data_IF_513778690463
#
_entry.id   IF_513778690463
#
_cell.length_a   1.000
_cell.length_b   1.000
_cell.length_c   1.000
_cell.angle_alpha   90.00
_cell.angle_beta   90.00
_cell.angle_gamma   90.00
#
_symmetry.space_group_name_H-M   'P 1'
#
loop_
_entity.id
_entity.type
_entity.pdbx_description
1 polymer ?
#
# COMPACT_ATOMS: atom_id res chain seq x y z
N UNK A 1 -1.31 -16.11 28.46
CA UNK A 1 -1.20 -16.60 26.90
C UNK A 1 0.61 -16.92 27.71
N UNK A 2 1.47 -18.80 27.48
CA UNK A 2 2.36 -18.64 27.90
C UNK A 2 3.41 -17.98 26.14
N UNK A 3 4.24 -17.11 26.99
CA UNK A 3 5.16 -16.09 25.60
C UNK A 3 5.97 -17.68 24.78
N UNK A 4 5.88 -18.80 25.13
CA UNK A 4 6.23 -19.79 24.43
C UNK A 4 5.73 -20.35 23.65
N UNK A 5 3.91 -20.61 23.69
CA UNK A 5 3.28 -21.03 22.56
C UNK A 5 3.24 -19.78 21.96
N UNK A 6 2.71 -18.08 22.24
CA UNK A 6 2.93 -17.72 21.15
C UNK A 6 4.10 -17.22 20.06
N UNK A 7 5.12 -17.70 20.64
CA UNK A 7 6.56 -18.20 19.19
C UNK A 7 6.07 -19.18 18.43
N UNK A 8 5.38 -20.08 18.92
CA UNK A 8 5.58 -21.09 17.94
C UNK A 8 4.33 -21.25 17.75
N UNK A 9 3.06 -20.43 17.59
CA UNK A 9 2.11 -20.29 16.47
C UNK A 9 2.42 -19.74 15.68
N UNK A 10 1.94 -20.23 14.28
CA UNK A 10 2.11 -19.97 12.49
C UNK A 10 0.77 -19.53 11.89
N UNK A 11 0.56 -18.24 12.36
CA UNK A 11 -0.76 -17.50 12.13
C UNK A 11 -1.14 -18.18 10.41
N UNK A 12 -2.09 -19.04 10.28
CA UNK A 12 -2.64 -18.81 9.20
C UNK A 12 -2.89 -18.21 7.88
N UNK A 13 -3.42 -17.02 8.75
CA UNK A 13 -3.40 -15.49 7.53
C UNK A 13 -2.22 -14.99 7.49
N UNK A 14 -1.31 -15.50 7.94
CA UNK A 14 0.25 -14.68 7.78
C UNK A 14 1.19 -15.59 6.96
N UNK A 15 1.75 -15.08 5.87
CA UNK A 15 2.89 -15.40 5.33
C UNK A 15 4.12 -14.65 5.12
N UNK A 16 5.41 -14.99 5.51
CA UNK A 16 6.27 -14.58 4.54
C UNK A 16 6.96 -14.99 4.04
N UNK A 17 7.02 -14.39 2.65
CA UNK A 17 7.98 -14.89 1.18
C UNK A 17 9.17 -14.00 1.24
N UNK A 18 10.06 -15.32 1.82
CA UNK A 18 11.90 -13.65 1.14
C UNK A 18 11.81 -13.44 -0.14
N UNK A 19 12.02 -12.62 -0.54
CA UNK A 19 12.58 -12.55 -2.22
C UNK A 19 13.67 -12.53 -2.56
N UNK A 20 14.57 -13.48 -3.92
CA UNK A 20 15.54 -13.86 -3.82
C UNK A 20 15.91 -13.11 -5.14
N UNK A 21 17.26 -12.71 -5.42
CA UNK A 21 18.12 -12.13 -6.25
C UNK A 21 17.66 -12.32 -7.68
N UNK A 22 17.48 -13.86 -7.33
CA UNK A 22 17.54 -14.22 -9.03
C UNK A 22 15.81 -14.08 -9.61
N UNK A 23 15.18 -13.96 -8.77
CA UNK A 23 13.84 -13.81 -9.66
C UNK A 23 13.76 -12.92 -10.67
N UNK A 24 13.02 -13.48 -11.37
CA UNK A 24 13.01 -12.55 -13.22
C UNK A 24 12.04 -12.81 -13.29
N UNK A 25 10.82 -13.20 -13.17
CA UNK A 25 9.52 -13.13 -13.63
C UNK A 25 8.27 -13.78 -12.36
N UNK A 26 6.91 -14.06 -12.62
CA UNK A 26 6.33 -14.50 -11.37
C UNK A 26 5.99 -16.11 -11.25
N UNK A 27 6.76 -16.78 -12.11
CA UNK A 27 6.93 -18.26 -11.82
C UNK A 27 7.38 -18.99 -10.04
N UNK A 28 8.07 -17.42 -10.01
CA UNK A 28 8.51 -18.15 -8.57
C UNK A 28 7.14 -17.50 -7.23
N UNK A 29 6.42 -16.82 -7.56
CA UNK A 29 5.12 -16.30 -6.54
C UNK A 29 4.16 -17.29 -6.68
N UNK A 30 3.63 -17.15 -8.41
CA UNK A 30 2.63 -18.13 -8.73
C UNK A 30 2.59 -19.53 -9.32
N UNK A 31 3.89 -19.86 -10.13
CA UNK A 31 3.88 -21.17 -10.66
C UNK A 31 4.26 -21.09 -11.65
N UNK A 32 4.20 -21.93 -12.28
CA UNK A 32 4.54 -22.58 -13.68
C UNK A 32 4.08 -23.91 -14.26
N UNK A 33 3.41 -24.18 -15.43
CA UNK A 33 3.10 -25.59 -16.36
C UNK A 33 4.25 -26.44 -16.42
N UNK A 34 4.84 -27.22 -15.44
CA UNK A 34 6.33 -28.63 -15.97
C UNK A 34 5.36 -29.37 -17.12
N UNK A 35 6.42 -29.47 -18.10
CA UNK A 35 6.43 -30.87 -18.83
C UNK A 35 7.03 -31.85 -18.81
N UNK A 36 8.19 -31.72 -17.77
CA UNK A 36 9.41 -32.84 -17.62
C UNK A 36 9.24 -33.86 -17.53
N UNK A 37 7.86 -34.65 -16.70
CA UNK A 37 7.56 -35.35 -16.76
C UNK A 37 6.29 -36.21 -17.54
N UNK A 38 6.27 -35.73 -18.76
CA UNK A 38 5.62 -35.84 -19.89
C UNK A 38 4.03 -35.58 -19.97
N UNK A 39 3.24 -35.62 -18.81
CA UNK A 39 2.51 -34.72 -18.87
C UNK A 39 2.24 -33.35 -18.51
N UNK A 40 1.40 -32.44 -18.40
CA UNK A 40 1.49 -31.14 -17.91
C UNK A 40 1.37 -31.46 -16.85
N UNK A 41 2.22 -30.81 -15.84
CA UNK A 41 1.55 -30.48 -14.30
C UNK A 41 2.08 -28.88 -13.96
N UNK A 42 1.56 -28.59 -13.08
CA UNK A 42 1.59 -26.85 -12.70
C UNK A 42 1.99 -27.29 -11.05
N UNK A 43 3.52 -26.81 -11.33
CA UNK A 43 3.60 -26.18 -10.13
C UNK A 43 3.06 -24.93 -9.30
N UNK A 44 2.82 -24.98 -8.20
CA UNK A 44 2.16 -24.03 -7.50
C UNK A 44 3.32 -23.23 -6.65
N UNK A 45 3.26 -21.94 -7.02
CA UNK A 45 3.63 -20.99 -6.29
C UNK A 45 3.47 -20.95 -4.32
N UNK A 46 3.92 -20.24 -3.52
CA UNK A 46 3.26 -20.13 -2.28
C UNK A 46 2.41 -18.81 -2.24
N UNK A 47 2.51 -17.84 -3.31
CA UNK A 47 1.25 -16.77 -3.44
C UNK A 47 0.44 -17.75 -4.06
N UNK A 48 -0.20 -17.84 -5.10
CA UNK A 48 -1.31 -18.60 -4.95
C UNK A 48 -1.64 -20.11 -4.35
N UNK A 49 -0.94 -20.25 -3.64
CA UNK A 49 -1.94 -21.09 -2.17
C UNK A 49 -1.83 -20.30 -1.24
N UNK A 50 -1.57 -19.20 -1.00
CA UNK A 50 -1.92 -18.15 -0.07
C UNK A 50 -3.35 -17.37 -0.03
N UNK A 51 -2.99 -17.41 -1.86
CA UNK A 51 -4.45 -16.55 -2.28
C UNK A 51 -5.94 -17.67 -1.87
N UNK A 52 -5.78 -19.18 -2.51
CA UNK A 52 -6.45 -20.39 -2.21
C UNK A 52 -6.73 -20.06 -0.60
N UNK A 53 -6.28 -20.11 0.02
CA UNK A 53 -6.19 -20.09 1.70
C UNK A 53 -7.30 -18.96 2.03
N UNK A 54 -7.29 -17.72 1.66
CA UNK A 54 -7.63 -16.20 1.80
C UNK A 54 -8.97 -16.53 1.11
N UNK A 55 -9.28 -17.44 0.05
CA UNK A 55 -10.69 -17.80 -0.37
C UNK A 55 -11.64 -18.21 0.00
N UNK A 56 -10.61 -19.40 1.46
CA UNK A 56 -11.44 -20.21 1.76
C UNK A 56 -12.17 -19.61 3.27
N UNK A 57 -11.60 -18.52 4.04
CA UNK A 57 -11.76 -17.86 4.64
C UNK A 57 -12.19 -16.27 4.58
N UNK A 58 -13.37 -15.54 3.90
CA UNK A 58 -13.37 -14.66 3.23
C UNK A 58 -13.46 -13.32 4.59
N UNK A 59 -13.70 -13.72 5.57
CA UNK A 59 -14.56 -13.22 6.74
C UNK A 59 -12.98 -12.89 7.56
N UNK A 60 -11.88 -13.17 7.21
CA UNK A 60 -10.46 -12.68 8.03
C UNK A 60 -10.02 -12.26 7.10
N UNK A 61 -9.17 -11.17 7.22
CA UNK A 61 -8.10 -10.82 6.64
C UNK A 61 -6.85 -11.36 6.98
N UNK A 62 -6.06 -11.23 5.49
CA UNK A 62 -4.92 -12.56 4.99
C UNK A 62 -3.93 -11.62 4.83
N UNK A 63 -2.69 -11.87 5.37
CA UNK A 63 -1.56 -10.74 5.16
C UNK A 63 -0.33 -11.57 4.43
N UNK A 64 0.32 -11.05 3.46
CA UNK A 64 1.06 -11.58 2.70
C UNK A 64 2.30 -10.60 2.74
N UNK A 65 3.66 -10.86 3.44
CA UNK A 65 4.96 -10.11 3.82
C UNK A 65 5.65 -10.60 2.09
N UNK A 66 6.00 -9.35 1.81
CA UNK A 66 7.73 -9.88 0.88
C UNK A 66 8.54 -9.65 0.88
N UNK A 67 9.27 -9.89 1.95
CA UNK A 67 10.44 -9.85 2.62
C UNK A 67 11.89 -9.28 1.86
N UNK A 68 12.58 -8.03 1.80
CA UNK A 68 13.18 -7.48 1.30
C UNK A 68 12.83 -7.43 -0.28
N UNK A 69 11.68 -6.95 -0.90
CA UNK A 69 10.96 -6.85 -1.48
C UNK A 69 11.55 -6.47 -3.07
N UNK A 70 12.73 -5.51 -2.87
CA UNK A 70 13.60 -4.59 -3.82
C UNK A 70 14.97 -5.49 -4.11
N UNK A 71 14.89 -6.66 -3.68
CA UNK A 71 15.83 -7.65 -4.38
C UNK A 71 15.96 -8.07 -5.48
N UNK A 72 14.82 -8.23 -5.53
CA UNK A 72 14.68 -8.46 -7.50
C UNK A 72 13.75 -7.37 -7.93
N UNK A 73 13.94 -7.11 -9.54
CA UNK A 73 13.09 -6.39 -9.84
C UNK A 73 11.83 -6.70 -9.54
N UNK A 74 10.93 -5.72 -8.58
CA UNK A 74 9.37 -6.09 -8.33
C UNK A 74 8.51 -6.17 -9.97
N UNK A 75 8.91 -5.49 -10.51
CA UNK A 75 7.76 -4.95 -12.19
C UNK A 75 7.88 -6.49 -12.82
N UNK A 76 9.00 -6.75 -12.79
CA UNK A 76 9.04 -8.26 -13.38
C UNK A 76 8.44 -9.42 -12.43
N UNK A 77 9.22 -9.79 -11.43
CA UNK A 77 8.56 -10.94 -10.86
C UNK A 77 6.97 -10.64 -9.91
N UNK A 78 6.59 -9.38 -9.37
CA UNK A 78 5.19 -9.67 -9.43
C UNK A 78 4.18 -9.06 -10.43
N UNK A 79 4.50 -8.79 -11.91
CA UNK A 79 3.67 -8.54 -12.86
C UNK A 79 2.31 -8.91 -12.91
N UNK A 80 2.22 -10.09 -12.89
CA UNK A 80 0.83 -10.17 -12.85
C UNK A 80 -0.30 -9.50 -12.16
N UNK A 81 0.40 -9.76 -10.75
CA UNK A 81 -0.06 -9.04 -9.34
C UNK A 81 -0.15 -7.32 -9.84
N UNK A 82 0.57 -6.54 -9.40
CA UNK A 82 0.63 -5.78 -10.44
C UNK A 82 -0.02 -5.25 -11.02
N UNK A 83 -0.61 -5.95 -12.13
CA UNK A 83 -1.55 -5.72 -13.60
C UNK A 83 -3.30 -5.99 -12.93
N UNK A 84 -3.05 -7.54 -11.98
CA UNK A 84 -4.39 -7.69 -11.58
C UNK A 84 -4.81 -6.58 -10.52
N UNK A 85 -4.30 -5.78 -10.00
CA UNK A 85 -4.67 -4.97 -9.06
C UNK A 85 -5.16 -3.75 -9.48
N UNK A 86 -5.24 -3.46 -10.43
CA UNK A 86 -5.71 -2.43 -11.48
C UNK A 86 -6.87 -2.88 -11.60
N UNK A 87 -7.48 -3.84 -12.28
CA UNK A 87 -8.90 -4.15 -12.08
C UNK A 87 -10.05 -4.32 -11.47
N UNK A 88 -9.26 -3.82 -10.18
CA UNK A 88 -10.56 -3.81 -8.97
C UNK A 88 -11.58 -3.28 -9.34
N UNK A 89 -13.05 -3.45 -9.01
CA UNK A 89 -14.13 -2.49 -9.16
C UNK A 89 -14.74 -3.32 -7.68
N UNK A 90 -15.66 -1.73 -7.65
CA UNK A 90 -16.41 -2.26 -6.49
C UNK A 90 -18.11 -3.12 -7.32
N UNK A 91 -18.26 -3.89 -6.80
CA UNK A 91 -19.58 -4.83 -7.31
C UNK A 91 -20.96 -3.88 -6.52
N UNK A 92 -22.23 -3.32 -7.22
CA UNK A 92 -23.11 -3.55 -6.41
C UNK A 92 -23.48 -4.10 -5.08
N UNK A 93 -23.25 -5.52 -4.62
CA UNK A 93 -23.29 -6.29 -3.45
C UNK A 93 -22.45 -5.93 -2.58
N UNK A 94 -21.15 -5.21 -2.70
CA UNK A 94 -20.28 -4.35 -1.45
C UNK A 94 -19.17 -5.69 -1.60
N UNK A 95 -18.89 -6.74 -2.53
CA UNK A 95 -17.92 -6.95 -2.69
C UNK A 95 -17.00 -6.13 -3.40
N UNK A 96 -15.50 -6.42 -3.56
CA UNK A 96 -14.63 -6.55 -4.46
C UNK A 96 -14.20 -7.27 -5.87
N UNK A 97 -13.84 -7.07 -6.88
CA UNK A 97 -13.57 -8.29 -7.86
C UNK A 97 -12.30 -7.85 -8.50
N UNK A 98 -11.20 -8.65 -9.42
CA UNK A 98 -10.34 -8.42 -9.87
C UNK A 98 -10.39 -9.67 -11.48
N UNK A 99 -9.75 -9.01 -12.36
CA UNK A 99 -9.69 -10.01 -12.94
C UNK A 99 -8.75 -11.37 -12.63
N UNK A 100 -8.36 -12.53 -12.89
CA UNK A 100 -7.73 -13.41 -12.65
C UNK A 100 -6.55 -13.23 -12.74
N UNK A 101 -5.62 -13.69 -11.48
CA UNK A 101 -3.95 -14.14 -11.58
C UNK A 101 -3.85 -14.94 -12.16
N UNK A 102 -4.91 -16.05 -12.09
CA UNK A 102 -4.49 -17.42 -13.03
C UNK A 102 -5.38 -17.57 -13.95
N UNK A 103 -5.58 -17.41 -15.42
CA UNK A 103 -6.51 -17.56 -15.86
C UNK A 103 -6.96 -19.00 -16.06
N UNK A 104 -8.43 -18.84 -16.26
CA UNK A 104 -9.09 -20.74 -16.11
C UNK A 104 -8.36 -21.10 -17.56
N UNK A 105 -8.20 -22.23 -17.76
CA UNK A 105 -7.97 -23.58 -18.34
C UNK A 105 -8.70 -24.77 -18.51
N UNK A 106 -8.89 -24.99 -20.19
CA UNK A 106 -9.62 -26.02 -20.08
C UNK A 106 -8.67 -27.56 -19.97
N UNK A 107 -7.43 -27.37 -19.72
CA UNK A 107 -6.34 -28.52 -19.37
C UNK A 107 -6.51 -29.45 -18.55
N UNK A 108 -6.22 -30.49 -18.22
CA UNK A 108 -6.57 -31.60 -17.20
C UNK A 108 -5.35 -30.51 -16.23
N UNK A 109 -4.26 -30.14 -16.12
CA UNK A 109 -3.50 -29.92 -15.40
C UNK A 109 -4.52 -28.23 -14.26
N UNK A 110 -5.82 -27.63 -15.09
CA UNK A 110 -5.90 -26.59 -14.61
C UNK A 110 -6.99 -27.70 -13.59
N UNK A 111 -8.17 -29.01 -13.94
CA UNK A 111 -8.71 -29.40 -13.10
C UNK A 111 -7.74 -29.51 -11.37
N UNK A 112 -6.55 -30.27 -12.19
CA UNK A 112 -5.62 -31.18 -10.92
C UNK A 112 -5.31 -29.80 -10.06
N UNK A 113 -4.88 -28.78 -10.50
CA UNK A 113 -4.32 -27.78 -9.58
C UNK A 113 -5.54 -27.39 -8.66
N UNK A 114 -7.03 -27.00 -9.45
CA UNK A 114 -7.65 -26.61 -8.43
C UNK A 114 -8.12 -27.73 -7.53
N UNK A 115 -8.30 -28.85 -7.63
CA UNK A 115 -8.36 -29.84 -6.68
C UNK A 115 -7.20 -29.84 -5.59
N UNK A 116 -6.13 -29.52 -5.96
CA UNK A 116 -4.73 -29.13 -4.85
C UNK A 116 -4.90 -27.95 -3.74
N UNK A 117 -5.97 -26.61 -4.25
CA UNK A 117 -5.68 -26.01 -3.89
C UNK A 117 -6.67 -25.49 -3.12
N UNK A 118 -7.76 -26.42 -3.41
CA UNK A 118 -9.07 -26.15 -2.12
C UNK A 118 -9.47 -27.45 -1.91
N UNK A 119 -10.69 -27.70 -1.37
CA UNK A 119 -11.55 -28.75 -0.90
C UNK A 119 -12.86 -28.21 -0.90
N UNK A 120 -13.09 -27.33 -1.20
CA UNK A 120 -14.70 -26.33 -1.08
C UNK A 120 -14.68 -26.09 -1.89
N UNK A 121 -16.29 -26.83 -2.39
CA UNK A 121 -17.03 -27.38 -3.49
C UNK A 121 -17.22 -26.00 -4.33
N UNK A 122 -17.81 -25.08 -3.45
CA UNK A 122 -18.13 -23.80 -3.88
C UNK A 122 -16.97 -22.81 -4.47
N UNK A 123 -16.00 -23.03 -3.68
CA UNK A 123 -14.20 -22.50 -4.20
C UNK A 123 -13.88 -23.01 -5.54
N UNK A 124 -13.67 -24.44 -5.62
CA UNK A 124 -13.39 -25.15 -6.83
C UNK A 124 -14.61 -24.64 -8.47
N UNK A 125 -15.63 -24.72 -7.81
CA UNK A 125 -16.61 -23.99 -9.06
C UNK A 125 -16.57 -22.42 -9.04
N UNK A 126 -16.22 -22.20 -8.43
CA UNK A 126 -15.86 -20.61 -8.55
C UNK A 126 -14.38 -20.54 -9.35
N UNK A 127 -13.02 -21.08 -9.04
CA UNK A 127 -11.98 -20.96 -9.65
C UNK A 127 -11.53 -21.35 -11.29
N UNK A 128 -12.85 -22.89 -11.46
CA UNK A 128 -12.73 -23.18 -12.63
C UNK A 128 -14.01 -22.09 -13.64
N UNK A 129 -14.74 -21.66 -13.33
CA UNK A 129 -15.96 -20.84 -13.96
C UNK A 129 -14.67 -19.44 -13.85
N UNK A 130 -14.26 -18.71 -12.93
CA UNK A 130 -13.75 -17.58 -13.37
C UNK A 130 -12.54 -17.51 -13.41
N UNK A 131 -11.63 -18.46 -13.26
CA UNK A 131 -9.66 -18.47 -12.60
C UNK A 131 -9.69 -18.54 -11.55
N UNK A 132 -8.05 -18.29 -11.34
CA UNK A 132 -8.10 -17.39 -9.73
C UNK A 132 -8.28 -15.93 -9.57
N UNK A 133 -9.04 -15.28 -8.87
CA UNK A 133 -8.94 -14.19 -8.59
C UNK A 133 -8.15 -13.76 -7.03
N UNK A 134 -7.81 -12.12 -7.64
CA UNK A 134 -7.69 -11.89 -5.88
C UNK A 134 -8.41 -11.70 -5.04
N UNK A 135 -8.89 -12.45 -3.35
CA UNK A 135 -9.57 -12.05 -2.90
C UNK A 135 -9.43 -10.84 -2.33
N UNK A 136 -10.72 -10.57 -1.40
CA UNK A 136 -10.78 -9.00 -0.78
C UNK A 136 -10.32 -8.66 0.43
N UNK A 137 -10.42 -9.69 1.05
CA UNK A 137 -9.48 -9.95 2.24
C UNK A 137 -7.96 -10.12 2.37
N UNK A 138 -7.00 -9.91 1.07
CA UNK A 138 -5.76 -10.35 1.00
C UNK A 138 -5.20 -8.40 0.88
N UNK A 139 -4.43 -8.35 2.09
CA UNK A 139 -3.37 -7.35 2.17
C UNK A 139 -1.74 -7.92 1.78
N UNK A 140 -1.59 -7.18 1.22
CA UNK A 140 -0.17 -7.41 0.54
C UNK A 140 1.12 -5.97 1.25
N UNK A 141 2.00 -6.62 1.87
CA UNK A 141 2.75 -6.02 2.13
C UNK A 141 4.44 -6.51 1.60
N UNK A 142 5.26 -5.31 1.58
CA UNK A 142 6.74 -5.32 1.45
C UNK A 142 7.57 -4.37 2.30
N UNK A 143 8.33 -5.31 2.92
CA UNK A 143 9.75 -4.82 3.07
C UNK A 143 10.79 -4.38 2.52
N UNK A 144 11.38 -2.96 2.40
CA UNK A 144 12.14 -2.66 1.65
C UNK A 144 13.60 -2.06 2.34
N UNK A 145 14.62 -2.29 1.76
CA UNK A 145 15.83 -1.52 2.26
C UNK A 145 16.43 -1.02 0.82
N UNK A 146 16.42 0.83 1.02
CA UNK A 146 17.18 1.23 -0.21
C UNK A 146 18.34 1.29 0.24
N UNK A 147 19.41 0.57 -0.04
CA UNK A 147 20.74 0.66 0.05
C UNK A 147 21.26 0.49 -2.01
N UNK A 148 22.35 0.65 -1.78
CA UNK A 148 23.32 0.86 -3.23
C UNK A 148 23.31 -0.93 -3.68
N UNK A 149 22.67 -1.97 -3.07
CA UNK A 149 22.57 -3.00 -4.02
C UNK A 149 21.58 -3.42 -4.19
N UNK A 150 20.47 -3.03 -3.80
CA UNK A 150 19.13 -3.06 -4.24
C UNK A 150 18.44 -2.37 -5.23
N UNK A 151 17.56 -3.18 -6.21
CA UNK A 151 16.95 -2.11 -6.79
C UNK A 151 15.50 -1.13 -6.72
N UNK A 152 16.34 -0.04 -7.11
CA UNK A 152 14.76 1.56 -7.26
C UNK A 152 13.68 0.71 -7.38
N UNK A 153 12.56 1.52 -7.19
CA UNK A 153 11.17 1.38 -7.89
C UNK A 153 10.82 1.96 -9.06
N UNK A 154 10.39 0.93 -9.77
CA UNK A 154 9.67 1.79 -10.97
C UNK A 154 8.16 2.64 -10.39
N UNK A 155 7.61 3.51 -11.14
CA UNK A 155 6.82 4.09 -11.47
C UNK A 155 5.32 2.87 -10.91
N UNK A 156 5.68 2.02 -11.84
CA UNK A 156 4.33 1.11 -11.69
C UNK A 156 4.27 0.53 -10.58
N UNK A 157 5.52 0.41 -10.04
CA UNK A 157 5.35 -0.13 -8.36
C UNK A 157 4.73 1.39 -7.65
N UNK A 158 5.37 2.49 -7.86
CA UNK A 158 5.06 3.17 -6.71
C UNK A 158 3.36 3.91 -6.73
N UNK A 159 2.58 3.48 -8.23
CA UNK A 159 1.66 4.46 -8.40
C UNK A 159 0.30 3.02 -7.99
N UNK A 160 1.16 2.08 -7.41
CA UNK A 160 0.00 1.33 -6.91
C UNK A 160 0.37 0.59 -5.32
N UNK A 161 1.33 1.33 -5.27
CA UNK A 161 1.85 1.03 -3.50
C UNK A 161 1.96 2.40 -2.48
N UNK A 162 1.18 1.67 -1.24
CA UNK A 162 1.52 3.29 -0.58
C UNK A 162 2.82 2.68 0.41
N UNK A 163 3.43 4.42 1.06
CA UNK A 163 4.50 3.68 0.97
C UNK A 163 4.59 4.27 2.57
N UNK A 164 4.98 3.36 3.54
CA UNK A 164 5.23 3.68 4.86
C UNK A 164 6.67 4.01 5.57
N UNK A 165 7.25 4.99 5.89
CA UNK A 165 8.71 5.26 6.36
C UNK A 165 8.98 4.88 7.63
N UNK A 166 10.00 4.28 7.72
CA UNK A 166 10.13 3.45 9.27
C UNK A 166 11.51 3.61 9.86
N UNK A 167 11.84 4.75 9.37
CA UNK A 167 12.87 5.50 9.99
C UNK A 167 13.56 6.55 11.15
N UNK A 168 12.47 6.59 11.78
CA UNK A 168 12.57 7.42 12.96
C UNK A 168 12.59 6.03 14.23
N UNK A 169 13.49 6.38 15.15
CA UNK A 169 14.01 5.45 15.65
C UNK A 169 14.05 5.48 17.26
N UNK A 170 12.89 4.92 17.82
CA UNK A 170 13.13 4.91 19.30
C UNK A 170 13.86 4.11 20.36
N UNK A 171 15.12 4.84 20.54
CA UNK A 171 16.52 4.15 21.24
C UNK A 171 15.83 3.41 22.33
N UNK A 172 14.62 3.97 22.96
CA UNK A 172 14.36 3.59 24.75
C UNK A 172 13.31 2.29 24.35
N UNK A 173 12.55 2.57 23.02
CA UNK A 173 11.77 1.39 22.77
C UNK A 173 11.92 0.26 22.70
N UNK A 174 10.98 -0.96 23.16
CA UNK A 174 11.02 -2.26 23.41
C UNK A 174 12.05 -2.22 24.54
N UNK A 175 12.77 -1.56 25.37
CA UNK A 175 13.78 -2.07 26.26
C UNK A 175 12.99 -2.29 27.83
N UNK A 176 11.04 -1.87 28.08
CA UNK A 176 10.43 -2.05 28.78
C UNK A 176 9.06 -2.92 28.94
N UNK A 177 9.06 -3.24 27.71
CA UNK A 177 7.92 -4.51 26.56
C UNK A 177 8.73 -4.58 25.42
N UNK A 178 8.41 -5.93 24.89
CA UNK A 178 8.78 -6.27 23.60
C UNK A 178 7.41 -5.91 22.75
N UNK A 179 6.41 -5.84 22.64
CA UNK A 179 4.75 -5.75 22.31
C UNK A 179 3.85 -5.14 22.62
N UNK A 180 3.79 -3.88 22.06
CA UNK A 180 2.87 -3.36 22.33
C UNK A 180 1.43 -4.05 21.31
N UNK A 181 0.50 -4.49 22.20
CA UNK A 181 -0.74 -4.90 21.34
C UNK A 181 -1.48 -3.65 21.21
N UNK A 182 -2.02 -4.08 19.88
CA UNK A 182 -2.67 -2.83 19.07
C UNK A 182 -4.31 -2.64 19.23
N UNK A 183 -4.75 -3.88 20.19
CA UNK A 183 -6.11 -4.24 20.25
C UNK A 183 -6.36 -5.30 18.81
N UNK A 184 -7.42 -5.60 19.58
CA UNK A 184 -8.29 -6.59 18.19
C UNK A 184 -9.07 -5.25 16.71
N UNK A 185 -8.05 -5.37 15.84
CA UNK A 185 -9.24 -4.48 14.68
C UNK A 185 -10.11 -5.74 14.10
N UNK A 186 -11.14 -4.79 13.89
CA UNK A 186 -12.30 -5.60 12.96
C UNK A 186 -12.11 -5.88 11.87
N UNK A 187 -12.65 -6.86 11.00
CA UNK A 187 -12.20 -7.03 9.58
C UNK A 187 -12.72 -5.81 8.97
N UNK A 188 -13.68 -5.04 9.30
CA UNK A 188 -14.00 -3.88 8.79
C UNK A 188 -13.51 -2.53 8.87
N UNK A 189 -12.53 -2.58 9.63
CA UNK A 189 -11.43 -1.62 9.59
C UNK A 189 -10.26 -1.90 9.22
N UNK A 190 -9.76 -3.53 9.00
CA UNK A 190 -8.53 -3.63 7.97
C UNK A 190 -9.12 -3.68 5.90
N UNK A 191 -10.71 -3.82 5.95
CA UNK A 191 -11.28 -4.16 4.68
C UNK A 191 -12.54 -3.42 3.95
N UNK A 192 -12.28 -2.75 3.63
CA UNK A 192 -13.05 -1.65 2.84
C UNK A 192 -13.74 -2.32 1.56
N UNK A 193 -14.80 -1.91 1.36
CA UNK A 193 -15.50 -2.40 -0.09
C UNK A 193 -15.34 -0.86 -0.99
N UNK A 194 -15.05 -0.42 -0.66
CA UNK A 194 -14.55 0.96 -2.08
C UNK A 194 -13.46 0.77 -2.77
N UNK A 195 -13.19 1.31 -3.98
CA UNK A 195 -12.11 1.56 -4.97
C UNK A 195 -11.86 2.65 -5.40
N UNK A 196 -13.13 3.14 -5.63
CA UNK A 196 -12.73 4.49 -6.56
C UNK A 196 -13.43 5.64 -5.72
N UNK A 197 -13.00 6.66 -6.46
CA UNK A 197 -13.89 8.34 -5.56
C UNK A 197 -15.09 8.06 -5.91
N UNK A 198 -15.19 7.97 -6.82
CA UNK A 198 -17.41 7.62 -6.89
C UNK A 198 -17.72 6.51 -5.45
N UNK A 199 -17.35 5.91 -5.55
CA UNK A 199 -17.98 4.73 -4.40
C UNK A 199 -18.21 5.47 -2.99
N UNK A 200 -17.60 6.99 -2.99
CA UNK A 200 -18.07 7.35 -1.85
C UNK A 200 -18.08 8.78 -1.67
N UNK A 201 -17.79 9.54 -2.95
CA UNK A 201 -17.93 11.01 -2.92
C UNK A 201 -19.60 11.64 -2.92
N UNK A 202 -20.58 10.89 -3.38
CA UNK A 202 -21.78 11.63 -2.70
C UNK A 202 -22.32 11.59 -1.20
N UNK A 203 -21.82 10.17 -0.45
CA UNK A 203 -22.12 10.95 0.58
C UNK A 203 -21.17 11.40 1.97
N UNK A 204 -19.74 11.71 0.91
CA UNK A 204 -18.68 12.76 1.68
C UNK A 204 -18.30 13.81 0.89
N UNK A 205 -19.28 14.32 0.08
CA UNK A 205 -19.06 15.75 -1.38
C UNK A 205 -18.46 16.37 -0.44
N UNK A 206 -18.64 17.17 0.41
CA UNK A 206 -18.56 18.23 1.45
C UNK A 206 -16.51 18.09 1.59
N UNK A 207 -16.11 16.89 2.12
CA UNK A 207 -14.87 16.30 2.42
C UNK A 207 -13.91 16.50 1.42
N UNK A 208 -14.63 15.33 0.41
CA UNK A 208 -13.98 15.41 -0.70
C UNK A 208 -13.61 16.66 -1.56
N UNK A 209 -14.17 17.47 -1.69
CA UNK A 209 -14.35 18.79 -2.67
C UNK A 209 -13.34 19.44 -1.60
N UNK A 210 -13.03 18.92 -0.66
CA UNK A 210 -12.16 19.61 0.51
C UNK A 210 -10.69 18.97 0.08
N UNK A 211 -10.71 17.59 -0.44
CA UNK A 211 -9.33 17.01 -0.78
C UNK A 211 -9.35 17.02 -2.07
N UNK A 212 -10.41 17.45 -3.09
CA UNK A 212 -9.96 17.59 -4.38
C UNK A 212 -9.17 19.09 -4.55
N UNK A 213 -9.80 20.14 -3.61
CA UNK A 213 -9.35 21.74 -3.96
C UNK A 213 -7.93 21.37 -3.05
N UNK A 214 -7.55 20.90 -2.39
CA UNK A 214 -6.17 20.66 -1.88
C UNK A 214 -4.73 19.92 -2.88
N UNK A 215 -5.58 18.79 -3.56
CA UNK A 215 -4.63 17.77 -4.37
C UNK A 215 -4.39 18.68 -5.48
N UNK A 216 -5.71 19.87 -5.95
CA UNK A 216 -5.54 21.02 -7.40
C UNK A 216 -3.72 21.60 -7.07
N UNK A 217 -4.41 22.27 -5.78
CA UNK A 217 -3.01 23.14 -5.49
C UNK A 217 -1.75 22.92 -5.67
N UNK A 218 -1.71 21.64 -4.98
CA UNK A 218 -0.55 21.12 -5.33
C UNK A 218 -0.08 20.13 -6.63
N UNK A 219 -1.18 19.48 -7.39
CA UNK A 219 -0.86 19.34 -8.54
C UNK A 219 -0.58 20.57 -9.91
N UNK A 220 -1.14 21.69 -9.36
CA UNK A 220 -0.39 23.04 -10.07
C UNK A 220 1.20 23.41 -9.93
N UNK A 221 1.94 22.70 -8.63
CA UNK A 221 2.75 23.50 -8.73
C UNK A 221 3.79 21.67 -9.49
N UNK A 222 3.33 20.60 -9.63
CA UNK A 222 3.57 19.84 -10.27
C UNK A 222 3.50 19.93 -11.86
N UNK A 223 2.62 20.43 -12.31
CA UNK A 223 2.86 21.19 -13.93
C UNK A 223 4.44 20.83 -14.38
N UNK A 224 4.59 20.38 -16.03
CA UNK A 224 5.67 20.52 -16.39
C UNK A 224 6.75 19.33 -16.03
N UNK A 225 6.28 19.04 -14.51
CA UNK A 225 7.23 17.29 -14.39
C UNK A 225 7.05 16.44 -14.63
N UNK A 226 7.78 15.41 -14.47
CA UNK A 226 7.27 13.92 -14.51
C UNK A 226 6.55 13.37 -13.13
N UNK A 227 5.99 14.42 -12.51
CA UNK A 227 5.79 14.04 -10.78
C UNK A 227 3.87 14.28 -11.13
N UNK A 228 3.37 15.20 -12.14
CA UNK A 228 2.28 15.48 -11.81
C UNK A 228 1.07 14.42 -11.65
N UNK A 229 0.25 14.10 -11.00
CA UNK A 229 -0.52 13.22 -10.44
C UNK A 229 -1.92 13.11 -11.33
N UNK A 230 -2.92 12.09 -11.45
CA UNK A 230 -3.62 11.34 -12.66
C UNK A 230 -4.96 11.11 -11.31
N UNK A 231 -5.98 10.70 -11.86
CA UNK A 231 -7.06 10.23 -11.26
C UNK A 231 -6.78 9.02 -10.34
N UNK A 232 -5.87 8.32 -10.42
CA UNK A 232 -5.28 7.05 -9.18
C UNK A 232 -5.11 7.78 -7.85
N UNK A 233 -4.53 8.82 -7.70
CA UNK A 233 -3.65 9.56 -6.72
C UNK A 233 -5.17 9.90 -6.32
N UNK A 234 -6.04 10.46 -6.92
CA UNK A 234 -6.95 11.43 -6.25
C UNK A 234 -7.95 10.55 -5.69
N UNK A 235 -8.12 9.07 -6.63
CA UNK A 235 -8.99 8.41 -5.82
C UNK A 235 -8.58 7.91 -4.75
N UNK A 236 -7.15 7.59 -4.32
CA UNK A 236 -6.45 6.96 -3.27
C UNK A 236 -6.25 8.08 -2.36
N UNK A 237 -6.65 9.36 -2.08
CA UNK A 237 -6.27 10.32 -1.49
C UNK A 237 -7.86 10.38 -0.79
N UNK A 238 -8.96 10.73 -1.50
CA UNK A 238 -10.18 10.45 -1.21
C UNK A 238 -10.59 9.74 -0.23
N UNK A 239 -10.18 8.22 -0.63
CA UNK A 239 -10.51 6.99 -0.20
C UNK A 239 -9.72 6.92 1.50
N UNK A 240 -8.40 7.14 1.29
CA UNK A 240 -7.37 7.67 2.18
C UNK A 240 -8.44 8.07 3.75
N UNK A 241 -8.54 9.70 2.93
CA UNK A 241 -9.00 10.81 4.24
C UNK A 241 -10.50 10.40 4.64
N UNK A 242 -11.24 9.46 4.11
CA UNK A 242 -12.45 9.50 4.45
C UNK A 242 -12.78 8.15 5.15
N UNK A 243 -11.70 6.98 4.75
CA UNK A 243 -11.42 6.03 5.93
C UNK A 243 -10.84 6.16 7.39
N UNK A 244 -9.93 7.46 7.79
CA UNK A 244 -9.38 8.25 8.79
C UNK A 244 -10.29 9.14 9.34
N UNK A 245 -11.94 9.09 9.05
CA UNK A 245 -12.43 10.39 9.45
C UNK A 245 -13.08 9.41 11.20
N UNK A 246 -13.05 8.34 10.88
CA UNK A 246 -13.40 7.44 12.19
C UNK A 246 -12.95 7.67 13.30
N UNK A 247 -10.89 7.70 13.35
CA UNK A 247 -10.21 8.03 14.00
C UNK A 247 -9.99 9.75 14.65
N UNK A 248 -10.75 10.14 15.39
CA UNK A 248 -11.13 11.27 15.80
C UNK A 248 -10.86 11.07 17.85
N UNK A 249 -10.41 10.34 17.89
CA UNK A 249 -9.57 10.09 19.33
C UNK A 249 -8.19 9.66 19.16
N UNK A 250 -7.12 10.09 20.41
CA UNK A 250 -6.27 9.73 20.37
C UNK A 250 -5.91 8.14 21.11
N UNK A 251 -4.82 7.85 21.68
CA UNK A 251 -4.76 7.07 22.50
C UNK A 251 -5.44 6.93 24.09
N UNK A 252 -5.16 8.50 24.16
CA UNK A 252 -5.47 8.82 25.67
C UNK A 252 -6.67 8.98 25.47
N UNK A 253 -7.55 9.03 24.57
CA UNK A 253 -9.37 9.30 24.85
C UNK A 253 -9.45 10.70 24.23
N UNK A 254 -8.82 11.70 24.15
CA UNK A 254 -8.71 13.32 23.68
C UNK A 254 -9.56 13.01 21.91
N UNK A 255 -10.56 14.20 21.84
CA UNK A 255 -11.16 14.03 20.42
C UNK A 255 -10.43 15.03 19.95
N UNK A 256 -10.28 14.54 18.85
CA UNK A 256 -9.56 15.84 17.59
C UNK A 256 -10.61 16.29 16.64
N UNK A 257 -10.76 17.68 16.33
CA UNK A 257 -11.70 18.26 15.68
C UNK A 257 -11.60 17.21 13.89
N UNK A 258 -12.65 17.43 12.99
CA UNK A 258 -12.89 16.51 11.88
C UNK A 258 -11.54 16.69 11.48
N UNK A 259 -11.64 18.60 10.88
CA UNK A 259 -10.89 19.19 10.06
C UNK A 259 -8.98 18.88 10.49
N UNK A 260 -9.62 18.81 11.80
CA UNK A 260 -7.56 17.94 12.08
C UNK A 260 -7.17 16.87 11.33
N UNK A 261 -8.13 15.78 11.49
CA UNK A 261 -8.04 14.36 11.43
C UNK A 261 -7.68 14.56 9.45
N UNK A 262 -8.91 15.65 8.68
CA UNK A 262 -8.47 15.36 7.48
C UNK A 262 -7.12 16.08 7.25
N UNK A 263 -6.93 16.79 7.95
CA UNK A 263 -5.17 17.21 7.68
C UNK A 263 -4.15 16.28 8.01
N UNK A 264 -4.18 16.05 8.92
CA UNK A 264 -3.63 14.78 9.25
C UNK A 264 -3.27 13.21 8.32
N UNK A 265 -4.00 13.38 7.86
CA UNK A 265 -4.61 12.15 6.80
C UNK A 265 -4.01 12.75 5.24
N UNK A 266 -4.37 14.19 4.81
CA UNK A 266 -3.95 14.83 3.74
C UNK A 266 -2.44 14.50 4.19
N UNK A 267 -1.43 15.03 5.15
CA UNK A 267 -0.12 14.95 5.22
C UNK A 267 0.36 13.39 5.07
N UNK A 268 0.22 12.74 5.69
CA UNK A 268 0.05 11.32 5.83
C UNK A 268 0.20 10.71 4.42
N UNK A 269 -0.66 10.91 3.54
CA UNK A 269 -1.00 10.24 2.43
C UNK A 269 -0.26 10.86 1.28
N UNK A 270 -0.04 12.52 1.80
CA UNK A 270 0.97 13.12 0.45
C UNK A 270 2.57 12.77 0.64
N UNK A 271 2.85 12.45 1.93
CA UNK A 271 4.58 11.73 1.81
C UNK A 271 4.38 10.25 1.41
N UNK A 272 3.25 9.51 1.30
CA UNK A 272 3.19 8.20 0.95
C UNK A 272 3.16 8.08 -0.91
N UNK A 273 2.45 9.34 -1.17
CA UNK A 273 2.15 8.94 -2.70
C UNK A 273 2.34 10.17 -3.42
N UNK A 274 2.42 11.07 -2.99
CA UNK A 274 3.19 12.68 -3.77
C UNK A 274 4.88 12.37 -3.52
N UNK A 275 5.56 12.72 -2.50
CA UNK A 275 6.83 12.37 -2.05
C UNK A 275 7.57 11.90 -2.75
N UNK A 276 7.21 10.44 -2.35
CA UNK A 276 7.77 9.01 -2.56
C UNK A 276 8.21 8.99 -4.07
N UNK A 277 7.52 9.36 -4.81
CA UNK A 277 7.82 9.72 -6.64
C UNK A 277 8.76 10.66 -6.67
N UNK A 278 9.16 11.80 -6.00
CA UNK A 278 9.98 12.55 -6.26
C UNK A 278 11.48 12.53 -6.08
N UNK A 279 11.82 11.94 -7.25
CA UNK A 279 13.76 12.18 -6.76
C UNK A 279 14.32 12.62 -8.29
N UNK A 280 15.46 13.05 -8.47
CA UNK A 280 16.48 13.22 -9.55
C UNK A 280 17.46 14.71 -8.80
N UNK A 281 18.31 14.97 -9.87
CA UNK A 281 19.39 15.48 -9.76
C UNK A 281 18.30 17.65 -9.69
N UNK A 282 19.62 18.37 -9.93
CA UNK A 282 18.81 19.65 -9.56
C UNK A 282 18.18 20.33 -11.03
N UNK A 283 18.69 19.31 -12.18
CA UNK A 283 17.79 19.69 -13.22
C UNK A 283 16.28 19.09 -13.07
N UNK A 284 15.70 18.12 -12.53
CA UNK A 284 14.78 17.63 -12.50
C UNK A 284 13.90 18.19 -11.26
N UNK A 285 14.50 18.04 -10.02
CA UNK A 285 14.21 18.75 -8.84
C UNK A 285 15.03 19.46 -8.04
N UNK A 286 14.23 20.70 -8.34
CA UNK A 286 15.00 22.26 -7.66
C UNK A 286 15.09 22.72 -6.63
N UNK A 287 15.94 23.10 -5.98
CA UNK A 287 15.29 23.86 -4.71
C UNK A 287 14.12 24.67 -4.53
N UNK A 288 13.85 25.31 -5.35
CA UNK A 288 12.90 26.63 -6.04
C UNK A 288 11.39 25.48 -5.92
N UNK A 289 11.50 24.27 -6.95
CA UNK A 289 10.77 23.26 -6.39
C UNK A 289 9.84 22.73 -5.34
N UNK A 290 10.92 22.12 -4.45
CA UNK A 290 10.59 21.68 -3.35
C UNK A 290 10.09 22.82 -2.31
N UNK A 291 10.72 23.88 -2.38
CA UNK A 291 10.28 25.53 -1.52
C UNK A 291 8.83 25.56 -1.76
N UNK A 292 8.14 25.61 -3.14
CA UNK A 292 7.18 25.96 -3.73
C UNK A 292 5.94 24.66 -2.70
N UNK A 293 6.38 23.67 -3.43
CA UNK A 293 5.61 22.23 -3.06
C UNK A 293 5.70 22.46 -1.53
N UNK A 294 6.27 22.62 -0.98
CA UNK A 294 6.56 22.42 0.83
C UNK A 294 5.36 24.09 1.21
N UNK A 295 5.47 24.88 0.40
CA UNK A 295 4.79 26.37 1.20
C UNK A 295 3.24 26.13 0.70
N UNK A 296 2.88 24.93 -0.41
CA UNK A 296 1.27 24.70 -0.72
C UNK A 296 0.99 23.78 -0.15
N UNK A 297 1.84 23.07 0.19
CA UNK A 297 1.28 21.54 1.45
C UNK A 297 0.87 22.50 2.63
N UNK A 298 1.62 23.09 3.52
CA UNK A 298 1.49 24.20 4.59
C UNK A 298 0.69 24.83 4.45
N UNK A 299 0.47 25.46 3.75
CA UNK A 299 -0.86 26.87 3.39
C UNK A 299 -2.26 26.15 3.41
N UNK A 300 -1.95 24.82 2.74
CA UNK A 300 -3.28 23.87 2.74
C UNK A 300 -3.87 22.88 3.54
N UNK A 301 -2.94 22.47 4.85
CA UNK A 301 -3.03 22.08 5.87
C UNK A 301 -3.75 22.90 7.00
N UNK A 302 -2.91 24.25 7.27
CA UNK A 302 -3.39 24.70 8.16
C UNK A 302 -4.79 25.44 7.59
N UNK A 303 -5.03 25.76 6.33
CA UNK A 303 -6.25 26.50 5.95
C UNK A 303 -7.42 25.23 6.35
N UNK A 304 -6.93 23.89 6.45
CA UNK A 304 -7.79 23.26 6.35
C UNK A 304 -8.22 23.15 8.38
N UNK A 305 -7.00 22.73 9.04
CA UNK A 305 -7.22 22.86 10.15
C UNK A 305 -7.20 23.63 11.26
N UNK A 306 -7.05 24.83 10.75
CA UNK A 306 -6.63 25.91 11.65
C UNK A 306 -6.01 25.89 12.45
N UNK A 307 -4.94 25.10 12.34
CA UNK A 307 -3.59 24.77 13.19
C UNK A 307 -2.42 25.04 12.47
N UNK A 308 -0.82 24.99 13.01
CA UNK A 308 0.05 25.39 12.36
C UNK A 308 1.03 24.13 12.40
N UNK A 309 1.59 24.11 11.07
CA UNK A 309 2.44 22.78 10.86
C UNK A 309 3.63 23.86 10.30
N UNK A 310 5.00 22.42 10.91
CA UNK A 310 5.91 22.85 10.97
C UNK A 310 7.24 21.19 10.00
N UNK A 311 7.93 21.31 9.76
CA UNK A 311 9.04 20.33 9.73
C UNK A 311 9.27 19.68 11.20
N UNK A 312 9.53 20.34 12.29
CA UNK A 312 9.48 19.91 13.74
C UNK A 312 8.12 20.13 14.92
N UNK A 313 8.15 19.48 15.69
CA UNK A 313 7.41 19.71 16.81
C UNK A 313 7.69 20.92 17.90
N UNK A 314 6.47 21.98 18.18
CA UNK A 314 6.61 22.91 18.87
C UNK A 314 5.52 23.12 19.52
N UNK A 315 5.84 24.43 20.49
CA UNK A 315 4.75 24.79 21.57
C UNK A 315 3.53 25.48 20.25
N UNK A 316 2.00 24.62 19.95
CA UNK A 316 1.28 25.43 19.80
C UNK A 316 1.36 24.75 18.06
N UNK A 317 2.32 24.07 17.00
CA UNK A 317 3.15 23.77 15.86
C UNK A 317 3.12 22.37 16.08
N UNK A 318 2.01 21.66 15.04
CA UNK A 318 2.09 20.21 15.02
C UNK A 318 3.42 19.90 13.94
N UNK A 319 4.27 18.63 14.57
CA UNK A 319 5.18 17.86 12.87
C UNK A 319 4.30 17.16 12.18
N UNK A 320 4.22 17.71 11.19
CA UNK A 320 3.66 17.34 9.76
C UNK A 320 5.30 16.43 8.90
N UNK A 321 4.64 15.21 8.11
CA UNK A 321 5.59 14.07 7.92
C UNK A 321 5.57 14.61 6.65
N UNK A 322 5.03 15.02 6.06
CA UNK A 322 5.57 15.57 4.45
C UNK A 322 6.27 16.75 4.34
N UNK A 323 6.32 17.43 5.80
CA UNK A 323 7.15 19.03 5.69
C UNK A 323 8.53 18.78 6.04
N UNK A 324 8.83 17.54 6.97
CA UNK A 324 9.77 16.96 7.36
C UNK A 324 10.51 16.12 6.54
N UNK A 325 9.60 15.82 5.90
CA UNK A 325 10.61 15.07 4.26
C UNK A 325 11.21 15.83 3.31
N UNK A 326 10.20 16.93 3.34
CA UNK A 326 10.60 17.60 1.94
C UNK A 326 11.89 18.93 3.10
N UNK A 327 12.02 19.01 3.89
CA UNK A 327 13.24 19.20 4.99
C UNK A 327 14.32 18.64 4.31
N UNK A 328 14.25 17.69 4.27
CA UNK A 328 15.46 16.28 4.15
C UNK A 328 15.61 16.01 2.81
N UNK A 329 14.97 16.21 1.96
CA UNK A 329 15.16 16.02 0.41
C UNK A 329 15.82 17.50 -0.06
N UNK A 330 15.87 18.81 0.56
CA UNK A 330 16.39 19.74 0.30
C UNK A 330 17.95 19.61 0.82
N UNK A 331 17.55 19.11 2.07
CA UNK A 331 19.25 18.92 2.30
C UNK A 331 20.15 18.25 1.32
N UNK A 332 19.52 16.75 0.95
CA UNK A 332 20.15 16.11 0.02
C UNK A 332 20.67 16.90 -1.16
N UNK A 333 19.48 17.62 -1.17
CA UNK A 333 19.41 18.02 -2.86
C UNK A 333 21.28 19.06 -2.62
N UNK A 334 21.74 19.25 -1.50
CA UNK A 334 22.88 20.01 -2.10
C UNK A 334 23.98 19.36 -2.18
N UNK A 335 23.80 18.12 -2.36
CA UNK A 335 24.97 16.96 -2.74
C UNK A 335 24.95 16.50 -4.23
N UNK A 336 23.82 17.18 -4.82
CA UNK A 336 23.16 17.67 -6.11
C UNK A 336 22.38 16.53 -6.77
N UNK A 337 21.87 15.49 -5.21
CA UNK A 337 20.80 14.69 -6.03
C UNK A 337 19.93 14.43 -4.71
N UNK A 338 18.24 14.46 -5.19
CA UNK A 338 17.64 13.87 -3.88
C UNK A 338 16.79 12.75 -4.32
N UNK A 339 16.29 11.96 -3.07
CA UNK A 339 15.26 11.18 -3.05
C UNK A 339 14.61 11.04 -2.02
N UNK A 340 12.85 10.83 -2.17
CA UNK A 340 12.81 10.34 -0.99
C UNK A 340 13.03 9.34 -0.43
N UNK A 341 13.56 8.43 -0.85
CA UNK A 341 14.05 6.77 -0.30
C UNK A 341 15.70 6.94 0.55
N UNK A 342 16.75 7.69 0.49
CA UNK A 342 17.39 7.70 0.88
C UNK A 342 17.73 8.91 2.18
#
# INVERSE_FOLDING_TARGET
>A
ENAVEYKAQKPRNFEMVQVKPNWHDSSELIGYVSRVSGEPIYIVGDFLRFIARAWEEPGIPYFLCLDEMNLAPVEQYFAEYLSVIESRKSAADGTVKTDPILKKQAQQWFYNLVNELTKTEEIKTRFLRDGICIPQNLIVVGTVNMDETTFSFSRKVLDRAMTIEMNDVDLFGGLTSRYERIGNLTYNQLIGSAVEGVDIYEQNKVICDVVIKFLQNINSKLEGTPFKIAYRTRNEFLLYVVNNLPYIKNVEGKEFSTNFVIACALDEITSMKILSRIEGDETKVSVQFLTELEKVIKEGLEKISKESYADKESVGVHKSISLAKLSEMKKRLSSGYTSFWS
#
